data_IF_620070315368
#
_entry.id   IF_620070315368
#
_cell.length_a   1.000
_cell.length_b   1.000
_cell.length_c   1.000
_cell.angle_alpha   90.00
_cell.angle_beta   90.00
_cell.angle_gamma   90.00
#
_symmetry.space_group_name_H-M   'P 1'
#
loop_
_entity.id
_entity.type
_entity.pdbx_description
1 polymer ?
#
# COMPACT_ATOMS: atom_id res chain seq x y z
N UNK A 1 -22.30 -25.53 -8.49
CA UNK A 1 -23.77 -25.31 -9.21
C UNK A 1 -23.87 -24.10 -8.63
N UNK A 2 -24.75 -23.32 -10.16
CA UNK A 2 -25.17 -22.37 -9.94
C UNK A 2 -27.26 -22.34 -9.15
N UNK A 3 -27.19 -22.07 -8.16
CA UNK A 3 -28.45 -22.28 -7.72
C UNK A 3 -29.09 -20.95 -8.49
N UNK A 4 -30.20 -20.92 -9.23
CA UNK A 4 -31.16 -20.17 -9.06
C UNK A 4 -32.07 -19.62 -7.95
N UNK A 5 -31.56 -18.64 -7.47
CA UNK A 5 -32.04 -18.54 -5.76
C UNK A 5 -33.92 -17.93 -6.37
N UNK A 6 -34.17 -17.90 -7.13
CA UNK A 6 -36.00 -17.49 -7.49
C UNK A 6 -36.73 -18.71 -7.91
N UNK A 7 -35.95 -20.00 -8.08
CA UNK A 7 -36.18 -21.35 -7.70
C UNK A 7 -36.29 -22.11 -6.75
N UNK A 8 -35.16 -22.06 -6.21
CA UNK A 8 -34.55 -23.03 -5.21
C UNK A 8 -34.99 -22.83 -3.71
N UNK A 9 -35.26 -23.73 -3.49
CA UNK A 9 -35.72 -24.09 -1.80
C UNK A 9 -34.64 -23.68 -0.89
N UNK A 10 -35.56 -23.21 0.04
CA UNK A 10 -35.21 -21.65 1.12
C UNK A 10 -33.47 -22.76 2.24
N UNK A 11 -33.94 -23.99 2.24
CA UNK A 11 -32.92 -24.96 3.00
C UNK A 11 -31.71 -25.02 1.95
N UNK A 12 -31.89 -25.66 1.01
CA UNK A 12 -30.72 -25.77 -0.16
C UNK A 12 -30.07 -24.50 -0.77
N UNK A 13 -30.70 -23.16 -0.18
CA UNK A 13 -30.09 -21.88 -0.32
C UNK A 13 -29.64 -21.98 0.87
N UNK A 14 -29.97 -21.70 1.85
CA UNK A 14 -29.41 -21.30 3.12
C UNK A 14 -27.99 -22.20 3.21
N UNK A 15 -28.53 -23.65 2.92
CA UNK A 15 -26.66 -24.81 3.21
C UNK A 15 -25.30 -24.03 2.45
N UNK A 16 -25.81 -23.63 1.02
CA UNK A 16 -24.76 -23.18 0.37
C UNK A 16 -24.67 -21.77 0.61
N UNK A 17 -25.18 -20.53 1.43
CA UNK A 17 -24.76 -19.00 1.47
C UNK A 17 -24.04 -19.55 3.24
N UNK A 18 -24.75 -20.18 3.93
CA UNK A 18 -23.88 -19.85 5.11
C UNK A 18 -22.73 -20.28 5.59
N UNK A 19 -22.16 -21.44 5.15
CA UNK A 19 -20.47 -20.72 5.01
C UNK A 19 -19.75 -19.65 4.68
N UNK A 20 -20.40 -19.29 3.10
CA UNK A 20 -19.53 -18.21 3.09
C UNK A 20 -20.20 -16.55 4.04
N UNK A 21 -21.08 -16.80 4.58
CA UNK A 21 -21.54 -15.29 5.85
C UNK A 21 -20.45 -15.70 6.66
N UNK A 22 -20.45 -16.75 7.58
CA UNK A 22 -19.97 -17.00 8.72
C UNK A 22 -18.45 -16.61 7.97
N UNK A 23 -17.61 -16.96 6.66
CA UNK A 23 -16.48 -16.84 6.29
C UNK A 23 -16.35 -14.61 6.02
N UNK A 24 -17.55 -14.16 6.40
CA UNK A 24 -17.51 -12.97 6.32
C UNK A 24 -18.01 -12.05 4.67
N UNK A 25 -18.46 -13.15 4.44
CA UNK A 25 -19.60 -12.30 2.90
C UNK A 25 -20.99 -11.40 3.36
N UNK A 26 -21.03 -10.65 3.02
CA UNK A 26 -22.49 -10.09 3.26
C UNK A 26 -23.65 -11.10 2.99
N UNK A 27 -24.44 -10.71 3.68
CA UNK A 27 -25.51 -12.07 3.97
C UNK A 27 -26.66 -11.33 2.19
N UNK A 28 -26.91 -12.02 1.18
CA UNK A 28 -27.94 -11.87 0.34
C UNK A 28 -29.50 -11.56 1.13
N UNK A 29 -28.84 -12.69 2.30
CA UNK A 29 -30.65 -13.24 3.10
C UNK A 29 -30.84 -11.62 4.24
N UNK A 30 -32.23 -11.23 4.01
CA UNK A 30 -32.08 -10.17 5.29
C UNK A 30 -32.19 -10.93 6.84
N UNK A 31 -32.28 -10.18 8.11
CA UNK A 31 -31.88 -11.01 9.35
C UNK A 31 -33.40 -11.50 9.45
N UNK A 32 -34.10 -10.99 9.03
CA UNK A 32 -35.50 -11.78 9.72
C UNK A 32 -35.46 -13.18 8.68
N UNK A 33 -35.21 -13.15 7.10
CA UNK A 33 -35.19 -14.53 7.15
C UNK A 33 -34.12 -15.55 7.11
N UNK A 34 -33.09 -14.90 7.71
CA UNK A 34 -32.24 -15.85 8.48
C UNK A 34 -32.44 -16.44 9.90
N UNK A 35 -33.76 -15.56 10.20
CA UNK A 35 -33.92 -16.00 12.03
C UNK A 35 -35.05 -17.02 11.44
N UNK A 36 -35.89 -16.76 10.28
CA UNK A 36 -36.28 -17.86 10.17
C UNK A 36 -35.62 -19.72 9.93
N UNK A 37 -34.77 -19.06 8.87
CA UNK A 37 -34.43 -20.57 8.57
C UNK A 37 -33.36 -21.02 10.07
N UNK A 38 -32.85 -20.44 10.10
CA UNK A 38 -32.24 -21.04 12.14
C UNK A 38 -33.77 -21.54 12.67
N UNK A 39 -34.85 -21.60 12.74
CA UNK A 39 -35.69 -21.54 13.78
C UNK A 39 -36.52 -20.68 14.56
N UNK A 40 -35.90 -19.16 14.87
CA UNK A 40 -35.94 -18.64 15.39
C UNK A 40 -36.79 -17.87 15.62
N UNK A 41 -37.65 -17.39 14.20
CA UNK A 41 -38.80 -16.90 13.88
C UNK A 41 -39.72 -17.33 13.02
N UNK A 42 -40.93 -17.22 12.61
CA UNK A 42 -41.90 -18.31 12.02
C UNK A 42 -42.63 -16.72 10.87
N UNK A 43 -42.18 -16.94 9.60
CA UNK A 43 -42.54 -16.02 8.41
C UNK A 43 -44.00 -16.50 7.75
N UNK A 44 -44.70 -15.55 7.36
CA UNK A 44 -45.81 -15.79 6.90
C UNK A 44 -45.50 -15.94 5.06
N UNK A 45 -46.41 -16.87 4.26
CA UNK A 45 -45.90 -17.01 3.15
C UNK A 45 -45.72 -15.52 2.65
N UNK A 46 -46.66 -14.22 2.77
CA UNK A 46 -46.39 -12.91 1.64
C UNK A 46 -44.72 -12.77 2.26
N UNK A 47 -44.39 -13.11 3.20
CA UNK A 47 -43.22 -12.33 3.72
C UNK A 47 -41.94 -13.25 3.58
N UNK A 48 -41.75 -14.14 3.06
CA UNK A 48 -41.29 -15.61 2.33
C UNK A 48 -40.66 -14.59 1.21
N UNK A 49 -42.38 -14.49 0.11
CA UNK A 49 -41.86 -13.86 -1.07
C UNK A 49 -41.23 -12.50 -1.36
N UNK A 50 -41.46 -11.98 -0.52
CA UNK A 50 -41.03 -10.72 -0.51
C UNK A 50 -39.38 -10.42 -0.25
N UNK A 51 -39.08 -11.68 0.68
CA UNK A 51 -37.48 -11.76 0.87
C UNK A 51 -37.38 -12.66 -0.25
N UNK A 52 -37.50 -13.56 -0.96
CA UNK A 52 -37.49 -13.85 -2.02
C UNK A 52 -36.60 -13.06 -3.10
N UNK A 53 -37.65 -11.71 -3.54
CA UNK A 53 -37.72 -11.05 -4.29
C UNK A 53 -36.15 -9.91 -3.88
N UNK A 54 -35.80 -9.82 -2.55
CA UNK A 54 -34.48 -8.85 -1.64
C UNK A 54 -33.50 -9.45 -1.66
N UNK A 55 -33.80 -11.13 -2.26
CA UNK A 55 -32.29 -11.75 -2.34
C UNK A 55 -32.09 -11.97 -4.13
N UNK A 56 -33.04 -12.03 -4.41
CA UNK A 56 -32.83 -11.95 -6.06
C UNK A 56 -32.02 -10.89 -6.52
N UNK A 57 -32.17 -9.82 -5.65
CA UNK A 57 -31.93 -8.34 -6.00
C UNK A 57 -30.76 -8.21 -5.72
N UNK A 58 -29.86 -9.10 -4.69
CA UNK A 58 -28.50 -8.81 -3.76
C UNK A 58 -27.91 -10.07 -4.25
N UNK A 59 -28.27 -11.00 -5.14
CA UNK A 59 -27.53 -12.53 -5.33
C UNK A 59 -26.53 -12.68 -6.66
N UNK A 60 -26.46 -11.61 -6.72
CA UNK A 60 -25.42 -10.76 -8.28
C UNK A 60 -24.37 -11.04 -7.31
N UNK A 61 -24.58 -9.68 -6.40
CA UNK A 61 -23.34 -8.69 -5.47
C UNK A 61 -23.20 -9.88 -4.85
N UNK A 62 -23.76 -10.53 -4.22
CA UNK A 62 -22.94 -11.86 -3.42
C UNK A 62 -22.52 -12.93 -3.84
N UNK A 63 -22.62 -13.16 -4.78
CA UNK A 63 -21.96 -13.99 -6.03
C UNK A 63 -20.13 -13.36 -6.20
N UNK A 64 -20.28 -12.18 -6.60
CA UNK A 64 -19.11 -11.51 -6.75
C UNK A 64 -18.56 -11.48 -5.56
N UNK A 65 -18.84 -11.35 -4.43
CA UNK A 65 -18.18 -10.84 -3.63
C UNK A 65 -17.88 -12.04 -2.45
N UNK A 66 -18.48 -13.48 -3.07
CA UNK A 66 -17.94 -15.08 -2.87
C UNK A 66 -16.70 -15.24 -3.76
N UNK A 67 -16.95 -14.64 -4.97
CA UNK A 67 -15.75 -14.93 -5.69
C UNK A 67 -14.79 -13.71 -5.57
N UNK A 68 -14.59 -12.47 -5.29
CA UNK A 68 -13.48 -11.59 -4.74
C UNK A 68 -13.06 -12.65 -3.84
N UNK A 69 -13.36 -12.91 -3.23
CA UNK A 69 -13.01 -13.95 -1.53
C UNK A 69 -12.07 -14.85 -1.68
N UNK A 70 -12.97 -16.34 -3.12
CA UNK A 70 -12.13 -16.86 -3.52
C UNK A 70 -10.53 -16.62 -4.41
N UNK A 71 -10.45 -15.57 -5.13
CA UNK A 71 -9.74 -14.58 -5.33
C UNK A 71 -8.68 -14.41 -4.46
N UNK A 72 -9.02 -13.75 -3.46
CA UNK A 72 -8.27 -13.44 -2.20
C UNK A 72 -7.71 -14.87 -1.42
N UNK A 73 -8.48 -16.01 -1.13
CA UNK A 73 -7.93 -16.76 -0.88
C UNK A 73 -7.03 -17.52 -1.71
N UNK A 74 -7.00 -17.63 -2.89
CA UNK A 74 -5.94 -17.68 -4.20
C UNK A 74 -4.28 -17.16 -3.79
N UNK A 75 -5.07 -15.98 -4.26
CA UNK A 75 -3.56 -14.87 -4.22
C UNK A 75 -2.65 -15.34 -2.75
N UNK A 76 -3.52 -15.46 -1.28
CA UNK A 76 -3.16 -15.60 0.00
C UNK A 76 -2.12 -16.81 0.00
N UNK A 77 -2.03 -18.10 -1.33
CA UNK A 77 -1.62 -19.22 -1.02
C UNK A 77 -0.62 -19.16 -1.08
N UNK A 78 0.05 -20.05 0.54
CA UNK A 78 1.57 -20.25 0.82
C UNK A 78 2.54 -18.69 1.52
N UNK A 79 1.35 -17.70 1.67
CA UNK A 79 1.62 -16.24 2.51
C UNK A 79 0.85 -16.77 3.95
N UNK A 80 -0.12 -17.58 4.05
CA UNK A 80 -0.68 -17.65 5.53
C UNK A 80 -1.19 -16.15 5.74
N UNK A 81 -1.93 -15.42 5.16
CA UNK A 81 -2.27 -14.11 4.89
C UNK A 81 -3.49 -13.88 6.18
N UNK A 82 -3.63 -12.93 7.05
CA UNK A 82 -4.53 -13.26 8.01
C UNK A 82 -5.12 -12.39 8.00
N UNK A 83 -6.50 -12.40 8.42
CA UNK A 83 -8.11 -12.04 8.04
C UNK A 83 -8.26 -11.09 6.42
N UNK A 84 -8.57 -11.98 5.75
CA UNK A 84 -8.37 -11.35 4.39
C UNK A 84 -9.87 -10.23 3.72
N UNK A 85 -10.41 -10.20 5.06
CA UNK A 85 -11.63 -8.60 5.21
C UNK A 85 -10.87 -7.49 5.26
N UNK A 86 -9.43 -7.20 5.60
CA UNK A 86 -8.75 -6.23 5.82
C UNK A 86 -8.13 -5.42 4.46
N UNK A 87 -8.63 -4.12 4.53
CA UNK A 87 -8.14 -3.72 2.88
C UNK A 87 -6.50 -3.46 2.60
N UNK A 88 -6.13 -3.57 3.82
CA UNK A 88 -4.79 -3.56 3.81
C UNK A 88 -3.83 -4.70 3.52
N UNK A 89 -4.65 -5.97 3.71
CA UNK A 89 -3.86 -7.10 3.40
C UNK A 89 -4.91 -7.31 2.02
N UNK A 90 -5.84 -7.26 1.94
CA UNK A 90 -6.09 -7.25 0.00
C UNK A 90 -5.79 -6.49 -0.83
N UNK A 91 -5.05 -5.45 -0.48
CA UNK A 91 -4.55 -4.49 -1.13
C UNK A 91 -2.83 -5.34 -1.56
N UNK A 92 -2.27 -5.38 -0.53
CA UNK A 92 -1.12 -5.91 -0.86
C UNK A 92 -1.28 -7.51 -1.23
N UNK A 93 -1.80 -8.41 -1.02
CA UNK A 93 -1.65 -9.96 -1.64
C UNK A 93 -2.02 -9.44 -3.46
N UNK A 94 -3.13 -8.46 -3.96
CA UNK A 94 -3.15 -8.09 -4.90
C UNK A 94 -2.05 -6.89 -5.82
N UNK A 95 -1.12 -6.44 -5.16
CA UNK A 95 -0.51 -5.71 -5.93
C UNK A 95 0.81 -6.61 -5.92
N UNK A 96 0.87 -8.01 -4.36
CA UNK A 96 1.90 -9.08 -4.94
C UNK A 96 1.60 -9.84 -6.30
N UNK A 97 0.57 -9.91 -6.70
CA UNK A 97 0.03 -10.76 -7.79
C UNK A 97 0.66 -10.05 -9.41
N UNK A 98 0.46 -8.67 -8.83
CA UNK A 98 0.58 -7.76 -10.36
C UNK A 98 2.19 -7.74 -10.83
N UNK A 99 2.46 -7.25 -9.32
CA UNK A 99 4.23 -6.89 -9.50
C UNK A 99 5.51 -7.85 -9.77
N UNK A 100 5.42 -7.69 -11.29
CA UNK A 100 6.69 -8.65 -12.08
C UNK A 100 7.80 -8.69 -11.09
N UNK A 101 8.24 -7.54 -11.59
CA UNK A 101 10.09 -7.26 -11.17
C UNK A 101 10.67 -7.65 -9.92
N UNK A 102 9.44 -7.37 -8.78
CA UNK A 102 9.83 -7.22 -6.99
C UNK A 102 9.13 -8.71 -6.84
N UNK A 103 8.60 -9.17 -7.60
CA UNK A 103 7.32 -10.37 -6.86
C UNK A 103 7.51 -10.98 -5.66
N UNK A 104 9.14 -11.80 -6.11
CA UNK A 104 9.70 -12.88 -5.06
C UNK A 104 10.52 -11.99 -3.84
N UNK A 105 11.02 -10.93 -3.76
CA UNK A 105 11.29 -10.17 -2.74
C UNK A 105 9.84 -9.85 -1.81
N UNK A 106 8.88 -9.12 -2.52
CA UNK A 106 8.01 -8.65 -1.67
C UNK A 106 6.81 -9.89 -1.20
N UNK A 107 7.03 -11.47 -1.87
CA UNK A 107 6.47 -12.36 -1.66
C UNK A 107 6.92 -12.99 -0.19
N UNK A 108 8.46 -12.54 0.14
CA UNK A 108 9.41 -13.15 1.13
C UNK A 108 8.60 -12.09 2.42
N UNK A 109 8.82 -10.60 2.26
CA UNK A 109 8.33 -9.48 3.12
C UNK A 109 6.84 -10.17 3.55
N UNK A 110 5.94 -10.28 2.53
CA UNK A 110 4.70 -10.54 3.01
C UNK A 110 4.26 -11.63 4.32
N UNK A 111 5.36 -12.83 3.46
CA UNK A 111 5.33 -13.86 4.73
C UNK A 111 5.75 -13.61 5.85
N UNK A 112 6.50 -12.84 6.08
CA UNK A 112 7.52 -12.74 7.22
C UNK A 112 6.45 -11.66 7.87
N UNK A 113 6.13 -10.74 7.32
CA UNK A 113 5.01 -9.73 8.33
C UNK A 113 4.15 -10.57 8.49
N UNK A 114 2.78 -11.48 7.85
CA UNK A 114 2.36 -12.29 7.98
C UNK A 114 2.51 -13.29 9.35
N UNK A 115 3.78 -13.84 9.18
CA UNK A 115 4.09 -14.72 10.53
C UNK A 115 4.60 -13.70 11.58
N UNK A 116 4.00 -12.54 11.63
CA UNK A 116 4.28 -11.62 13.04
C UNK A 116 5.82 -11.22 13.08
N UNK A 117 6.59 -10.43 12.02
CA UNK A 117 7.97 -10.56 11.73
C UNK A 117 8.23 -8.58 10.75
N UNK A 118 6.97 -7.99 11.28
CA UNK A 118 6.82 -6.68 10.86
C UNK A 118 8.25 -6.21 10.46
N UNK A 119 9.19 -6.51 11.04
CA UNK A 119 10.73 -5.58 10.98
C UNK A 119 11.79 -6.75 9.70
N UNK A 120 10.71 -7.18 8.79
CA UNK A 120 11.91 -8.16 8.63
C UNK A 120 13.17 -7.65 7.31
N UNK A 121 12.67 -6.68 6.70
CA UNK A 121 13.49 -5.43 5.84
C UNK A 121 14.13 -4.93 6.47
N UNK A 122 14.01 -4.68 7.61
CA UNK A 122 15.27 -3.83 8.58
C UNK A 122 16.24 -4.77 8.88
N UNK A 123 15.80 -5.79 9.10
CA UNK A 123 16.41 -7.03 9.81
C UNK A 123 17.48 -7.68 8.97
N UNK A 124 17.13 -7.59 7.62
CA UNK A 124 17.28 -8.64 6.16
C UNK A 124 19.14 -8.19 6.34
N UNK A 125 19.81 -9.57 6.40
CA UNK A 125 21.26 -9.21 6.26
C UNK A 125 22.06 -8.12 5.23
N UNK A 126 21.50 -8.13 3.75
CA UNK A 126 21.44 -7.22 2.65
C UNK A 126 21.07 -5.36 3.16
N UNK A 127 20.23 -5.57 3.60
CA UNK A 127 19.75 -4.34 4.09
C UNK A 127 20.55 -3.55 5.37
N UNK A 128 20.98 -4.73 6.30
CA UNK A 128 22.01 -4.33 7.25
C UNK A 128 23.00 -3.69 6.77
N UNK A 129 23.80 -4.81 5.44
CA UNK A 129 25.25 -4.29 5.00
C UNK A 129 25.02 -3.01 4.51
N UNK A 130 24.19 -2.88 3.82
CA UNK A 130 24.03 -1.73 3.12
C UNK A 130 23.82 -0.72 4.22
N UNK A 131 23.02 -0.52 5.21
CA UNK A 131 23.16 0.87 6.54
C UNK A 131 24.74 0.72 7.00
N UNK A 132 25.27 -0.77 7.02
CA UNK A 132 26.88 -0.85 7.62
C UNK A 132 27.77 0.42 6.74
N UNK A 133 27.28 -0.46 5.33
CA UNK A 133 28.33 0.56 4.63
C UNK A 133 28.34 2.45 3.99
N UNK A 134 26.93 2.83 4.87
CA UNK A 134 27.33 4.47 4.99
C UNK A 134 26.97 4.68 6.44
N UNK A 135 28.35 4.82 7.07
CA UNK A 135 28.03 4.78 8.54
C UNK A 135 28.14 6.33 8.35
N UNK A 136 27.61 7.51 7.63
CA UNK A 136 27.19 9.18 7.78
C UNK A 136 25.99 9.26 7.74
N UNK A 137 25.49 7.99 8.05
CA UNK A 137 23.34 8.12 8.24
C UNK A 137 23.40 7.16 9.66
N UNK A 138 22.87 8.10 10.13
CA UNK A 138 22.79 7.91 11.66
C UNK A 138 21.48 7.09 11.56
N UNK A 139 21.51 5.53 11.47
CA UNK A 139 20.54 4.22 10.93
C UNK A 139 19.58 4.44 11.94
N UNK A 140 19.48 4.77 13.07
CA UNK A 140 18.48 4.76 13.81
C UNK A 140 17.71 6.14 13.34
N UNK A 141 17.80 6.99 13.34
CA UNK A 141 17.10 8.80 12.91
C UNK A 141 16.38 8.18 11.96
N UNK A 142 17.64 7.48 10.67
CA UNK A 142 16.82 7.22 9.75
C UNK A 142 15.54 6.65 9.53
N UNK A 143 15.80 5.70 10.14
CA UNK A 143 14.58 4.28 10.33
C UNK A 143 13.69 4.79 11.74
N UNK A 144 13.37 5.59 12.40
CA UNK A 144 12.33 6.06 12.63
C UNK A 144 11.79 7.19 12.50
N UNK A 145 12.33 8.14 11.84
CA UNK A 145 12.15 9.24 10.90
C UNK A 145 12.00 10.10 12.74
N UNK A 146 11.00 11.28 11.76
CA UNK A 146 10.86 12.38 13.38
C UNK A 146 9.16 12.85 12.78
N UNK A 147 8.64 13.25 13.57
CA UNK A 147 7.24 13.57 13.49
C UNK A 147 7.05 14.84 13.65
N UNK A 148 6.33 16.00 12.87
CA UNK A 148 6.46 16.90 12.45
C UNK A 148 5.18 17.04 12.52
N UNK A 149 4.00 18.35 13.53
CA UNK A 149 2.86 18.77 13.76
C UNK A 149 2.40 20.09 13.06
N UNK A 150 1.75 20.38 12.06
CA UNK A 150 1.49 21.68 11.42
C UNK A 150 0.03 21.66 11.24
N UNK A 151 -0.18 23.42 11.14
CA UNK A 151 -1.57 23.30 10.76
C UNK A 151 -2.02 23.69 8.86
N UNK A 152 -3.06 22.51 8.51
CA UNK A 152 -3.26 22.70 7.34
C UNK A 152 -4.20 23.74 6.99
N UNK A 153 -4.31 24.64 6.08
CA UNK A 153 -5.61 25.20 5.88
C UNK A 153 -6.67 24.05 5.33
N UNK A 154 -7.88 24.42 6.21
CA UNK A 154 -9.18 23.49 5.65
C UNK A 154 -9.27 22.26 6.13
N UNK A 155 -8.20 21.26 6.57
CA UNK A 155 -7.72 20.48 6.60
C UNK A 155 -7.36 20.16 8.93
N UNK A 156 -7.12 21.68 9.22
CA UNK A 156 -6.97 21.35 10.71
C UNK A 156 -5.41 20.48 10.88
N UNK A 157 -5.13 20.54 12.23
CA UNK A 157 -3.66 20.20 12.45
C UNK A 157 -3.37 18.74 11.82
N UNK A 158 -2.41 18.60 10.66
CA UNK A 158 -2.14 17.47 10.15
C UNK A 158 -0.26 17.08 10.87
N UNK A 159 -0.48 15.42 11.12
CA UNK A 159 0.89 15.01 11.85
C UNK A 159 1.76 14.87 10.02
N UNK A 160 3.14 15.15 9.91
CA UNK A 160 3.76 14.64 9.00
C UNK A 160 4.72 13.71 9.32
N UNK A 161 4.54 12.38 9.47
CA UNK A 161 6.17 11.08 9.75
C UNK A 161 6.20 10.43 9.03
N UNK A 162 7.27 9.03 9.33
CA UNK A 162 7.25 8.22 8.35
C UNK A 162 6.31 7.05 9.21
N UNK A 163 6.07 6.28 7.74
CA UNK A 163 5.21 5.51 7.59
C UNK A 163 6.28 3.89 7.95
N UNK A 164 5.71 3.14 9.24
CA UNK A 164 6.21 1.67 9.58
C UNK A 164 5.77 0.95 9.20
N UNK A 165 4.35 0.60 8.96
CA UNK A 165 3.71 -0.60 8.70
C UNK A 165 4.08 -0.79 6.72
N UNK A 166 4.70 -1.65 6.54
CA UNK A 166 4.69 -2.20 5.23
C UNK A 166 3.41 -2.44 4.42
N UNK A 167 2.43 -2.47 5.16
CA UNK A 167 1.25 -2.76 4.27
C UNK A 167 0.82 -1.52 3.78
N UNK A 168 1.21 -0.38 4.71
CA UNK A 168 0.89 1.21 4.20
C UNK A 168 1.39 1.30 3.14
N UNK A 169 2.98 0.99 3.39
CA UNK A 169 4.42 1.64 2.32
C UNK A 169 3.45 1.25 0.96
N UNK A 170 3.07 -0.26 1.01
CA UNK A 170 2.42 -0.76 -0.30
C UNK A 170 1.43 -0.20 -1.07
N UNK A 171 0.30 0.73 -0.12
CA UNK A 171 -0.77 1.53 -0.66
C UNK A 171 -0.26 2.94 -0.65
N UNK A 172 1.02 3.37 -1.34
CA UNK A 172 1.45 4.90 -1.31
C UNK A 172 1.14 5.11 -2.09
N UNK A 173 0.88 4.46 -3.69
CA UNK A 173 0.00 5.11 -5.15
C UNK A 173 -1.44 5.02 -4.60
N UNK A 174 -2.04 4.02 -4.17
CA UNK A 174 -3.41 3.63 -4.44
C UNK A 174 -3.95 4.59 -3.67
N UNK A 175 -3.68 5.17 -2.75
CA UNK A 175 -4.11 6.72 -1.73
C UNK A 175 -4.33 7.93 -3.25
N UNK A 176 -3.68 7.85 -3.77
CA UNK A 176 -3.79 8.77 -5.05
C UNK A 176 -3.96 8.56 -6.38
N UNK A 177 -4.21 7.78 -6.88
CA UNK A 177 -4.19 7.17 -8.17
C UNK A 177 -2.65 7.29 -8.84
N UNK A 178 -1.68 7.07 -8.23
CA UNK A 178 -0.30 7.23 -8.93
C UNK A 178 -0.20 6.15 -9.59
N UNK A 179 0.94 6.54 -10.60
CA UNK A 179 1.57 5.11 -11.38
C UNK A 179 2.33 3.89 -10.54
N UNK A 180 2.66 4.57 -9.73
CA UNK A 180 3.07 3.24 -8.39
C UNK A 180 2.18 2.55 -7.51
N UNK A 181 0.75 3.16 -8.05
CA UNK A 181 -0.72 2.34 -7.29
C UNK A 181 -0.84 1.19 -7.83
N UNK A 182 -1.64 0.19 -7.03
CA UNK A 182 -2.34 -0.98 -7.93
C UNK A 182 -2.60 -1.05 -9.44
N UNK A 183 -2.80 -1.58 -10.43
CA UNK A 183 -2.88 -1.31 -11.70
C UNK A 183 -2.00 -0.18 -12.70
N UNK A 184 -1.41 0.20 -11.63
CA UNK A 184 -0.15 1.18 -11.92
C UNK A 184 0.98 0.64 -12.98
N UNK A 185 1.44 1.16 -14.14
CA UNK A 185 2.91 0.91 -14.80
C UNK A 185 3.76 0.85 -14.23
N UNK A 186 4.14 1.31 -12.47
CA UNK A 186 5.24 1.69 -11.74
C UNK A 186 4.78 1.09 -10.55
N UNK A 187 3.41 -0.04 -10.82
CA UNK A 187 3.34 -0.49 -9.01
C UNK A 187 4.39 -1.55 -8.48
N UNK A 188 5.21 -1.99 -8.90
CA UNK A 188 6.39 -2.85 -8.23
C UNK A 188 7.43 -1.93 -7.45
N UNK A 189 7.17 -0.39 -8.14
CA UNK A 189 8.49 0.50 -7.40
C UNK A 189 7.62 0.56 -5.61
N UNK A 190 6.25 0.62 -5.46
CA UNK A 190 5.62 0.86 -4.02
C UNK A 190 6.83 -0.60 -3.11
N UNK A 191 7.10 -1.67 -3.83
CA UNK A 191 7.25 -3.08 -3.35
C UNK A 191 9.02 -2.53 -2.92
N UNK A 192 9.34 -1.63 -3.85
CA UNK A 192 10.81 -1.56 -3.73
C UNK A 192 10.54 -0.54 -2.56
N UNK A 193 9.64 0.36 -2.04
CA UNK A 193 9.97 1.02 -0.96
C UNK A 193 9.66 0.63 0.50
N UNK A 194 9.53 -0.94 0.48
CA UNK A 194 8.83 -1.21 1.23
C UNK A 194 10.06 -2.47 1.65
N UNK A 195 10.86 -2.73 0.25
CA UNK A 195 12.15 -3.59 0.56
C UNK A 195 12.85 -2.87 1.06
N UNK A 196 13.67 -2.44 0.13
CA UNK A 196 14.47 -1.43 0.79
C UNK A 196 14.84 -0.35 1.43
N UNK A 197 15.82 -0.85 2.58
CA UNK A 197 15.99 -0.06 3.65
C UNK A 197 16.18 1.16 3.43
N UNK A 198 17.15 1.81 2.55
CA UNK A 198 17.10 3.19 1.92
C UNK A 198 16.25 4.38 1.43
N UNK A 199 15.12 3.35 1.42
CA UNK A 199 13.87 3.86 1.09
C UNK A 199 12.89 4.17 1.60
N UNK A 200 12.11 5.16 2.11
CA UNK A 200 11.27 5.64 2.94
C UNK A 200 10.05 6.61 2.79
N UNK A 201 8.85 6.12 3.14
CA UNK A 201 7.58 7.00 2.87
C UNK A 201 7.57 7.62 3.73
N UNK A 202 7.18 9.22 4.21
CA UNK A 202 6.44 9.65 4.63
C UNK A 202 4.99 10.51 4.64
N UNK A 203 3.92 10.01 5.48
CA UNK A 203 2.78 10.63 4.83
C UNK A 203 2.55 11.79 5.72
N UNK A 204 2.05 12.72 5.29
CA UNK A 204 0.81 13.67 5.82
C UNK A 204 -0.71 13.15 6.54
N UNK A 205 -0.92 12.85 7.65
CA UNK A 205 -2.74 12.50 7.99
C UNK A 205 -3.37 13.54 8.47
N UNK A 206 -4.75 13.55 8.74
CA UNK A 206 -5.27 14.05 9.53
C UNK A 206 -5.51 13.32 10.69
N UNK A 207 -6.28 14.55 11.69
CA UNK A 207 -6.18 14.18 13.34
C UNK A 207 -7.12 12.86 13.25
N UNK A 208 -8.14 12.33 12.21
CA UNK A 208 -9.05 10.84 12.02
C UNK A 208 -8.27 9.94 11.33
N UNK A 209 -6.58 10.41 11.12
CA UNK A 209 -5.89 9.35 10.50
C UNK A 209 -5.95 9.08 9.00
N UNK A 210 -6.94 10.06 8.18
CA UNK A 210 -6.62 10.08 6.43
C UNK A 210 -5.21 10.40 6.08
N UNK A 211 -4.82 9.82 5.12
CA UNK A 211 -3.86 10.40 4.24
C UNK A 211 -4.15 11.27 3.20
N UNK A 212 -3.81 12.53 3.33
CA UNK A 212 -3.85 13.55 2.84
C UNK A 212 -2.58 13.79 1.75
N UNK A 213 -1.39 13.47 1.82
CA UNK A 213 -0.53 13.53 1.04
C UNK A 213 0.53 12.59 1.40
N UNK A 214 1.71 12.67 0.38
CA UNK A 214 2.91 11.50 0.82
C UNK A 214 3.65 12.16 0.36
N UNK A 215 5.21 11.02 0.44
CA UNK A 215 6.68 11.65 -0.11
C UNK A 215 7.44 10.50 -0.11
N UNK A 216 8.08 9.91 -1.15
CA UNK A 216 9.01 8.79 -1.22
C UNK A 216 10.69 9.86 -0.44
N UNK A 217 11.65 9.13 0.11
CA UNK A 217 12.93 9.86 0.49
C UNK A 217 13.58 8.37 0.45
N UNK A 218 14.81 8.58 -0.41
CA UNK A 218 15.86 7.90 -0.51
C UNK A 218 17.12 8.33 0.19
N UNK A 219 17.86 7.88 0.77
CA UNK A 219 19.64 8.03 0.59
C UNK A 219 20.32 7.64 -0.63
N UNK A 220 20.99 7.95 -1.61
CA UNK A 220 21.78 8.37 -2.40
C UNK A 220 22.99 7.56 -1.93
N UNK A 221 23.53 6.28 -2.88
CA UNK A 221 25.10 6.13 -2.72
C UNK A 221 26.16 6.83 -2.25
N UNK A 222 25.50 8.36 -2.62
CA UNK A 222 26.45 9.75 -2.18
C UNK A 222 26.43 10.06 -0.94
N UNK A 223 25.50 9.25 0.13
CA UNK A 223 24.64 10.02 1.32
C UNK A 223 24.46 11.13 1.19
N UNK A 224 23.34 11.51 0.02
CA UNK A 224 22.90 12.99 0.09
C UNK A 224 21.47 12.54 0.53
N UNK A 225 20.39 12.69 0.68
CA UNK A 225 19.18 12.57 1.36
C UNK A 225 18.31 13.27 -0.42
N UNK A 226 17.49 12.49 -0.51
CA UNK A 226 17.09 12.75 -1.90
C UNK A 226 15.32 12.71 -1.40
N UNK A 227 14.69 13.75 -1.34
CA UNK A 227 13.21 14.03 -1.57
C UNK A 227 12.68 14.38 -3.02
N UNK A 228 11.99 13.03 -2.85
CA UNK A 228 11.05 12.97 -4.01
C UNK A 228 10.10 13.91 -4.15
N UNK A 229 8.87 13.73 -5.29
CA UNK A 229 7.82 14.60 -5.38
C UNK A 229 6.62 14.38 -4.18
N UNK A 230 6.32 15.72 -3.65
CA UNK A 230 4.67 15.72 -2.47
C UNK A 230 3.31 15.12 -3.52
N UNK A 231 3.12 13.99 -3.59
CA UNK A 231 1.63 13.70 -3.89
C UNK A 231 0.53 13.51 -3.08
N UNK A 232 -1.05 14.16 -3.57
CA UNK A 232 -1.34 14.34 -4.97
C UNK A 232 -0.47 15.77 -5.65
N UNK A 233 0.08 15.71 -6.84
CA UNK A 233 0.75 16.62 -7.27
C UNK A 233 0.33 18.20 -7.14
N UNK A 234 -0.71 18.22 -7.37
CA UNK A 234 -2.13 19.62 -6.67
C UNK A 234 -2.15 19.85 -5.19
N UNK A 235 -1.73 18.88 -4.26
CA UNK A 235 -1.64 19.27 -3.02
C UNK A 235 -1.46 20.81 -2.62
N UNK A 236 -2.15 21.48 -2.06
CA UNK A 236 -2.01 22.71 -1.79
C UNK A 236 -0.79 22.98 -0.90
N UNK A 237 -0.70 24.53 -1.40
CA UNK A 237 1.32 25.17 -0.42
C UNK A 237 1.44 24.54 0.58
N UNK A 238 0.41 24.95 1.97
CA UNK A 238 0.37 24.95 2.99
C UNK A 238 0.99 23.39 3.56
N UNK A 239 0.69 21.95 2.68
CA UNK A 239 1.20 20.93 3.12
C UNK A 239 2.70 20.50 2.05
N UNK A 240 2.58 21.27 1.36
CA UNK A 240 3.92 20.97 0.58
C UNK A 240 4.94 22.05 1.63
N UNK A 241 4.96 22.74 2.06
CA UNK A 241 5.55 23.60 3.20
C UNK A 241 5.80 22.58 4.14
N UNK A 242 4.74 21.73 4.20
CA UNK A 242 5.44 20.83 5.54
C UNK A 242 6.20 20.21 5.74
N UNK A 243 6.19 19.05 4.81
CA UNK A 243 6.98 18.35 3.79
C UNK A 243 8.19 19.11 3.67
N UNK A 244 8.62 19.99 2.99
CA UNK A 244 10.00 20.76 3.12
C UNK A 244 10.36 21.35 4.15
N UNK A 245 9.58 21.47 5.41
CA UNK A 245 9.97 21.54 6.51
C UNK A 245 10.90 20.37 7.56
N UNK A 246 9.96 19.39 6.86
CA UNK A 246 10.14 17.64 7.04
C UNK A 246 11.53 17.47 6.92
N UNK A 247 11.76 17.80 5.08
CA UNK A 247 13.08 17.54 4.82
C UNK A 247 14.49 18.17 5.41
N UNK A 248 14.19 19.29 5.42
CA UNK A 248 15.11 20.49 6.21
C UNK A 248 15.19 20.29 7.20
N UNK A 249 14.52 19.58 8.41
CA UNK A 249 14.99 19.06 9.72
C UNK A 249 15.48 17.46 9.87
N UNK A 250 14.58 16.55 8.90
CA UNK A 250 15.52 15.64 8.56
C UNK A 250 16.62 15.73 8.00
N UNK A 251 16.58 16.01 7.25
CA UNK A 251 17.85 16.13 6.94
C UNK A 251 19.47 16.61 7.69
N UNK A 252 18.80 17.81 8.37
CA UNK A 252 19.96 18.69 9.76
C UNK A 252 20.05 17.47 10.43
N UNK A 253 19.27 16.57 11.16
CA UNK A 253 19.09 15.60 12.06
C UNK A 253 19.88 14.32 11.80
N UNK A 254 20.13 14.16 10.26
CA UNK A 254 21.06 12.56 9.46
C UNK A 254 22.38 13.05 9.36
N UNK A 255 22.47 14.83 9.38
CA UNK A 255 23.90 15.55 9.12
C UNK A 255 23.86 15.48 7.55
N UNK A 256 22.95 15.39 6.92
CA UNK A 256 23.25 14.83 5.40
C UNK A 256 22.67 16.29 4.45
N UNK A 257 23.61 16.25 3.34
CA UNK A 257 22.65 18.00 2.44
C UNK A 257 21.38 16.75 1.66
N UNK A 258 20.87 17.96 1.56
CA UNK A 258 19.46 17.56 0.81
C UNK A 258 19.91 17.50 -0.71
N UNK A 259 19.78 16.57 -1.34
CA UNK A 259 19.94 16.72 -2.94
C UNK A 259 18.81 17.90 -3.78
N UNK A 260 20.13 18.91 -4.08
CA UNK A 260 19.53 20.13 -4.94
C UNK A 260 18.88 19.63 -5.89
N UNK A 261 18.49 18.72 -6.76
CA UNK A 261 17.58 18.40 -7.83
C UNK A 261 17.99 19.11 -9.26
N UNK A 262 17.74 18.25 -9.93
CA UNK A 262 17.84 18.56 -11.81
C UNK A 262 17.14 17.84 -12.59
N UNK A 263 16.03 18.26 -13.36
CA UNK A 263 14.90 17.49 -14.20
C UNK A 263 15.97 16.83 -15.39
N UNK A 264 16.98 17.16 -15.80
CA UNK A 264 17.35 16.32 -17.11
C UNK A 264 18.75 15.13 -16.24
N UNK A 265 18.80 14.85 -15.03
CA UNK A 265 19.98 13.97 -15.10
C UNK A 265 20.26 13.77 -13.75
N UNK A 266 19.67 12.93 -13.02
CA UNK A 266 19.54 13.28 -11.43
C UNK A 266 21.42 13.09 -10.87
N UNK A 267 21.49 14.40 -10.20
CA UNK A 267 22.87 13.96 -9.61
C UNK A 267 22.82 12.98 -8.66
N UNK A 268 21.85 12.07 -8.81
CA UNK A 268 22.05 10.88 -7.45
C UNK A 268 21.82 9.56 -7.72
N UNK A 269 22.27 8.32 -7.26
CA UNK A 269 21.98 7.19 -7.73
C UNK A 269 21.45 6.36 -6.36
N UNK A 270 20.38 5.68 -6.93
CA UNK A 270 19.24 5.49 -5.47
C UNK A 270 20.04 3.69 -5.46
N UNK A 271 20.59 3.26 -4.76
CA UNK A 271 20.93 1.80 -4.72
C UNK A 271 19.47 0.54 -4.66
N UNK A 272 19.12 -0.35 -5.46
CA UNK A 272 18.47 -1.39 -4.84
C UNK A 272 18.92 -2.70 -4.15
N UNK A 273 18.05 -2.74 -2.98
CA UNK A 273 18.79 -3.68 -1.91
C UNK A 273 18.49 -5.35 -2.26
N UNK A 274 17.11 -4.93 -1.96
CA UNK A 274 16.39 -6.49 -1.73
C UNK A 274 15.08 -6.40 -3.18
N UNK A 275 15.11 -5.38 -3.61
CA UNK A 275 14.24 -5.07 -4.53
C UNK A 275 15.02 -5.07 -5.72
N UNK A 276 14.39 -5.41 -7.44
CA UNK A 276 15.07 -5.71 -8.55
C UNK A 276 14.87 -4.21 -9.66
N UNK A 277 13.69 -3.40 -8.56
CA UNK A 277 13.98 -2.57 -10.26
C UNK A 277 12.71 -1.53 -9.10
N UNK A 278 13.25 -0.37 -9.29
CA UNK A 278 12.60 0.37 -8.59
C UNK A 278 12.78 2.06 -9.49
N UNK A 279 11.54 2.67 -10.04
CA UNK A 279 11.70 4.03 -10.28
C UNK A 279 11.06 5.28 -9.81
N UNK A 280 12.12 6.08 -10.03
CA UNK A 280 11.89 7.95 -9.49
C UNK A 280 11.68 9.00 -10.59
N UNK A 281 10.60 9.54 -10.19
CA UNK A 281 10.24 10.62 -11.13
C UNK A 281 10.90 11.78 -10.57
N UNK A 282 12.19 12.02 -10.14
CA UNK A 282 13.02 12.76 -9.97
C UNK A 282 13.24 13.58 -8.41
N UNK A 283 13.88 14.24 -7.87
CA UNK A 283 14.02 14.98 -6.78
C UNK A 283 13.45 16.49 -7.01
N UNK A 284 12.87 16.25 -6.09
CA UNK A 284 11.73 17.85 -5.71
C UNK A 284 12.56 18.63 -5.31
N UNK A 285 12.19 20.02 -5.44
CA UNK A 285 13.12 21.58 -4.94
C UNK A 285 12.23 21.60 -3.63
N UNK A 286 12.92 21.06 -2.80
CA UNK A 286 12.39 21.70 -1.09
C UNK A 286 12.54 23.15 -1.19
N UNK A 287 11.45 23.47 -0.99
CA UNK A 287 11.33 25.25 -1.02
C UNK A 287 11.74 25.92 -2.68
N UNK A 288 11.13 25.61 -3.85
CA UNK A 288 10.73 26.18 -4.66
C UNK A 288 9.15 25.94 -4.84
N UNK A 289 8.10 26.57 -4.37
CA UNK A 289 6.46 26.50 -5.09
C UNK A 289 6.67 27.19 -6.81
N UNK A 290 6.69 26.10 -7.47
CA UNK A 290 6.31 26.27 -8.55
C UNK A 290 5.43 25.28 -9.54
N UNK A 291 4.31 25.32 -10.01
CA UNK A 291 3.41 24.46 -10.99
C UNK A 291 3.95 23.82 -11.98
N UNK A 292 4.06 22.75 -12.54
CA UNK A 292 3.26 22.46 -14.06
C UNK A 292 4.09 21.81 -14.76
N UNK A 293 3.61 20.55 -15.41
CA UNK A 293 3.97 20.04 -16.64
C UNK A 293 5.08 18.91 -16.57
N UNK A 294 4.76 17.34 -16.36
CA UNK A 294 4.80 16.30 -17.01
C UNK A 294 6.04 15.98 -17.99
N UNK A 295 7.07 15.06 -17.59
CA UNK A 295 8.08 14.41 -18.58
C UNK A 295 8.50 13.26 -18.00
N UNK A 296 8.07 11.95 -18.45
CA UNK A 296 8.79 10.80 -17.89
C UNK A 296 10.12 10.06 -17.67
N UNK A 297 11.15 10.09 -17.53
CA UNK A 297 12.11 9.05 -17.97
C UNK A 297 12.48 8.00 -17.21
N UNK A 298 12.73 7.26 -18.35
CA UNK A 298 12.78 5.41 -18.09
C UNK A 298 14.59 5.26 -17.66
N UNK A 299 15.06 5.45 -16.76
CA UNK A 299 16.47 4.28 -16.66
C UNK A 299 16.29 2.97 -16.62
N UNK A 300 16.75 2.60 -17.81
CA UNK A 300 17.10 0.77 -17.87
C UNK A 300 18.23 0.68 -16.82
N UNK A 301 18.03 -0.44 -16.22
CA UNK A 301 19.66 -0.89 -15.34
C UNK A 301 20.47 -1.68 -16.35
N UNK A 302 21.79 -1.41 -16.86
CA UNK A 302 22.33 -2.25 -17.18
C UNK A 302 22.99 -3.23 -16.22
N UNK A 303 22.48 -4.92 -16.38
CA UNK A 303 22.73 -5.95 -16.07
C UNK A 303 24.40 -5.93 -16.77
N UNK A 304 25.35 -6.15 -16.23
CA UNK A 304 27.16 -6.32 -16.49
C UNK A 304 27.42 -7.42 -15.19
N UNK A 305 26.89 -8.76 -15.88
CA UNK A 305 27.12 -10.21 -15.32
C UNK A 305 29.17 -9.70 -15.24
N UNK A 306 29.60 -11.22 -13.94
CA UNK A 306 31.13 -11.30 -14.14
C UNK A 306 30.56 -13.16 -15.56
N UNK A 307 31.93 -13.10 -16.12
CA UNK A 307 32.72 -13.84 -16.57
C UNK A 307 33.85 -12.87 -16.78
N UNK A 308 34.97 -13.90 -15.97
CA UNK A 308 35.09 -15.56 -15.87
C UNK A 308 35.95 -15.95 -17.15
N UNK A 309 37.22 -15.16 -17.71
CA UNK A 309 38.67 -15.68 -17.79
C UNK A 309 39.38 -15.57 -17.00
#
# INVERSE_FOLDING_TARGET
RVLDPAVADWAAVWSCVRGEIGAGVPSPLSARLRAHLEGKRTLTPAQLERDRKLMAANWCAFQWEVFRRCALVQLSRGLNAPRLGDPAVQHALRLQAEGAENRRALRELLRARFAGRPDYALRHPLNRRWLAAHPRVPAEVWTRGIALRGEVAGLGPGDVYLEQDPLEVLRMGSYFGTCVGLGGAMAHSAAAAALDVNKQVIYARTREGRVIARQLLAISEGDELVCFSVYPEDVGADVKKLFSEYDVRFARMLGLRINGGGRQKPGYEICTILSHDFWDDGAWRAGCGKVGRGGSGHCRGSNARLAGQ
#
